data_IF_241957996658
#
_entry.id   IF_241957996658
#
_cell.length_a   1.000
_cell.length_b   1.000
_cell.length_c   1.000
_cell.angle_alpha   90.00
_cell.angle_beta   90.00
_cell.angle_gamma   90.00
#
_symmetry.space_group_name_H-M   'P 1'
#
loop_
_entity.id
_entity.type
_entity.pdbx_description
1 polymer ?
#
# COMPACT_ATOMS: atom_id res chain seq x y z
N UNK A 1 15.43 3.42 -24.02
CA UNK A 1 14.41 3.42 -24.16
C UNK A 1 13.60 3.26 -22.59
N UNK A 2 13.54 4.27 -21.88
CA UNK A 2 12.84 4.07 -20.67
C UNK A 2 11.61 4.45 -20.27
N UNK A 3 10.85 4.11 -19.93
CA UNK A 3 9.45 4.85 -20.37
C UNK A 3 8.91 6.12 -19.92
N UNK A 4 7.70 6.52 -19.42
CA UNK A 4 6.29 6.38 -19.63
C UNK A 4 5.29 6.83 -20.02
N UNK A 5 3.81 5.89 -20.20
CA UNK A 5 2.39 6.37 -20.56
C UNK A 5 2.06 7.84 -20.05
N UNK A 6 2.58 9.16 -20.28
CA UNK A 6 1.54 10.39 -19.42
C UNK A 6 -0.01 9.77 -19.84
N UNK A 7 -0.26 9.81 -18.02
CA UNK A 7 -1.20 10.10 -18.23
C UNK A 7 -2.25 11.28 -18.23
N UNK A 8 -2.75 11.49 -19.00
CA UNK A 8 -3.72 13.46 -18.74
C UNK A 8 -5.34 12.78 -18.44
N UNK A 9 -5.16 13.63 -17.34
CA UNK A 9 -7.29 13.17 -16.77
C UNK A 9 -7.56 14.63 -17.54
N UNK A 10 -8.47 14.92 -18.11
CA UNK A 10 -9.22 15.71 -18.94
C UNK A 10 -10.34 16.28 -17.49
N UNK A 11 -9.76 17.34 -16.55
CA UNK A 11 -10.12 18.19 -15.84
C UNK A 11 -9.50 18.44 -14.85
N UNK A 12 -10.21 19.85 -13.61
CA UNK A 12 -9.24 19.88 -12.88
C UNK A 12 -8.63 19.00 -12.28
N UNK A 13 -6.90 18.84 -11.61
CA UNK A 13 -6.25 18.13 -10.89
C UNK A 13 -6.55 17.94 -9.84
N UNK A 14 -6.03 16.98 -10.03
CA UNK A 14 -5.90 16.09 -8.14
C UNK A 14 -5.17 16.74 -7.21
N UNK A 15 -5.63 17.36 -5.58
CA UNK A 15 -4.33 17.87 -5.08
C UNK A 15 -3.33 16.68 -4.46
N UNK A 16 -2.14 17.06 -4.78
CA UNK A 16 -1.11 16.30 -4.61
C UNK A 16 -1.12 15.39 -3.06
N UNK A 17 -1.77 15.94 -2.07
CA UNK A 17 -2.31 15.59 -0.45
C UNK A 17 -3.13 13.99 -0.58
N UNK A 18 -4.04 14.55 -1.70
CA UNK A 18 -4.94 13.21 -2.33
C UNK A 18 -4.14 12.29 -2.78
N UNK A 19 -3.50 12.06 -3.64
CA UNK A 19 -2.53 11.28 -4.43
C UNK A 19 -2.18 10.03 -3.45
N UNK A 20 -1.46 11.42 -2.35
CA UNK A 20 -0.19 10.63 -1.47
C UNK A 20 -1.41 10.00 -0.30
N UNK A 21 -2.12 10.24 -0.11
CA UNK A 21 -3.02 9.72 1.04
C UNK A 21 -3.22 8.13 -0.05
N UNK A 22 -3.68 8.31 -1.46
CA UNK A 22 -4.14 7.31 -1.98
C UNK A 22 -2.59 6.18 -2.00
N UNK A 23 -1.67 6.86 -2.83
CA UNK A 23 -0.66 5.68 -2.36
C UNK A 23 0.01 5.24 -0.88
N UNK A 24 -0.12 5.96 -0.54
CA UNK A 24 0.25 5.28 0.90
C UNK A 24 -1.21 4.34 1.88
N UNK A 25 -2.05 4.64 1.36
CA UNK A 25 -3.06 3.97 1.50
C UNK A 25 -2.82 2.51 1.33
N UNK A 26 -2.47 2.64 -0.16
CA UNK A 26 -2.05 1.02 -1.33
C UNK A 26 -1.15 0.29 -0.32
N UNK A 27 0.32 1.04 -0.23
CA UNK A 27 1.34 0.83 0.43
C UNK A 27 1.27 1.60 1.31
N UNK A 28 1.02 0.91 2.54
CA UNK A 28 1.69 1.82 3.61
C UNK A 28 3.42 1.69 4.15
N UNK A 29 3.91 3.20 4.41
CA UNK A 29 5.43 3.42 4.56
C UNK A 29 5.89 2.54 5.56
N UNK A 30 5.27 1.85 6.54
CA UNK A 30 5.59 0.83 7.73
C UNK A 30 5.93 -0.10 6.79
N UNK A 31 5.53 -1.02 6.11
CA UNK A 31 5.93 -1.67 5.12
C UNK A 31 7.68 -1.54 4.48
N UNK A 32 7.98 -0.49 4.53
CA UNK A 32 9.08 -0.67 4.03
C UNK A 32 10.41 -0.65 4.77
N UNK A 33 11.25 -0.79 4.87
CA UNK A 33 12.86 -2.02 5.04
C UNK A 33 13.57 -0.24 5.89
N UNK A 34 14.25 -0.35 7.44
CA UNK A 34 14.44 0.34 7.87
C UNK A 34 15.47 0.98 7.48
N UNK A 35 15.92 0.77 6.66
CA UNK A 35 17.22 1.57 5.62
C UNK A 35 16.60 2.01 4.60
N UNK A 36 15.42 2.05 4.32
CA UNK A 36 14.59 2.60 3.00
C UNK A 36 14.25 4.09 3.44
N UNK A 37 13.69 4.92 2.33
CA UNK A 37 13.38 6.47 2.10
C UNK A 37 12.52 6.50 0.94
N UNK A 38 11.39 6.07 1.73
CA UNK A 38 9.92 5.85 1.04
C UNK A 38 8.96 7.22 1.26
N UNK A 39 8.10 7.22 0.43
CA UNK A 39 7.21 8.44 0.59
C UNK A 39 7.30 9.29 -0.39
N UNK A 40 6.59 10.57 0.02
CA UNK A 40 7.15 12.54 -0.91
C UNK A 40 8.32 12.53 0.18
N UNK A 41 9.30 12.57 -0.98
CA UNK A 41 10.42 12.73 -1.41
C UNK A 41 10.50 14.28 -1.17
N UNK A 42 9.85 14.74 -2.35
CA UNK A 42 10.02 16.28 -3.09
C UNK A 42 8.97 17.09 -2.70
N UNK A 43 8.42 18.05 -1.56
CA UNK A 43 6.71 18.79 -2.09
C UNK A 43 7.13 19.91 -2.53
N UNK A 44 6.82 20.87 -3.71
CA UNK A 44 6.93 21.97 -3.68
C UNK A 44 6.03 23.19 -2.34
N UNK A 45 6.74 24.15 -2.26
CA UNK A 45 5.97 24.99 -1.11
C UNK A 45 4.60 25.49 -1.30
N UNK A 46 4.37 25.51 -3.30
CA UNK A 46 2.88 26.34 -3.20
C UNK A 46 2.59 24.51 -3.28
N UNK A 47 0.52 25.23 -3.09
CA UNK A 47 0.05 23.49 -3.40
C UNK A 47 -0.23 23.45 -4.88
N UNK A 48 -0.07 22.15 -4.89
CA UNK A 48 -0.04 21.35 -6.14
C UNK A 48 -1.23 20.63 -6.53
N UNK A 49 -1.62 21.04 -7.97
CA UNK A 49 -2.66 20.49 -8.92
C UNK A 49 -1.99 19.41 -9.53
N UNK A 50 -2.24 18.28 -9.39
CA UNK A 50 -2.01 17.16 -10.23
C UNK A 50 -2.56 17.16 -11.46
N UNK A 51 -2.25 17.07 -12.63
CA UNK A 51 -3.21 16.61 -13.83
C UNK A 51 -2.22 15.92 -15.02
N UNK A 52 -0.43 15.84 -14.71
CA UNK A 52 0.34 14.72 -15.33
C UNK A 52 0.94 13.82 -14.48
N UNK A 53 1.16 12.79 -14.30
CA UNK A 53 2.24 11.67 -13.15
C UNK A 53 2.91 11.53 -14.55
N UNK A 54 4.41 11.52 -14.20
CA UNK A 54 5.59 10.87 -14.84
C UNK A 54 5.49 9.02 -14.07
N UNK A 55 5.78 7.92 -14.49
CA UNK A 55 6.16 7.09 -13.54
C UNK A 55 7.65 6.86 -14.26
N UNK A 56 8.19 6.38 -13.45
CA UNK A 56 9.59 5.77 -13.27
C UNK A 56 10.57 5.17 -12.72
N UNK A 57 11.22 3.99 -13.30
CA UNK A 57 12.16 2.95 -12.48
C UNK A 57 13.13 4.23 -11.34
N UNK A 58 14.47 4.93 -11.95
CA UNK A 58 15.14 5.51 -12.29
C UNK A 58 14.80 7.34 -12.14
N UNK A 59 15.05 7.75 -12.04
CA UNK A 59 14.68 9.73 -11.84
C UNK A 59 16.44 10.11 -12.74
N UNK A 60 16.79 9.96 -13.51
CA UNK A 60 17.79 10.02 -14.67
C UNK A 60 17.64 11.42 -14.47
N UNK A 61 18.57 11.96 -15.10
CA UNK A 61 18.74 13.61 -15.92
C UNK A 61 17.90 13.76 -17.19
N UNK A 62 18.08 12.20 -17.70
CA UNK A 62 17.01 12.77 -19.34
C UNK A 62 15.60 12.39 -19.17
N UNK A 63 15.07 11.64 -18.30
CA UNK A 63 13.85 11.71 -17.41
C UNK A 63 13.41 12.52 -16.86
N UNK A 64 14.19 13.56 -16.25
CA UNK A 64 14.02 14.57 -15.82
C UNK A 64 13.59 15.69 -16.79
N UNK A 65 14.52 15.74 -17.73
CA UNK A 65 14.36 16.63 -19.00
C UNK A 65 12.78 16.41 -19.76
N UNK A 66 12.59 14.74 -20.02
CA UNK A 66 10.87 14.51 -20.16
C UNK A 66 9.77 15.04 -19.05
N UNK A 67 9.97 14.80 -17.93
CA UNK A 67 9.62 15.36 -17.36
C UNK A 67 8.73 16.75 -16.90
N UNK A 68 10.01 17.63 -17.58
CA UNK A 68 9.91 19.09 -17.53
C UNK A 68 9.27 19.48 -19.19
N UNK A 69 9.69 18.79 -20.01
CA UNK A 69 9.09 18.98 -21.38
C UNK A 69 7.65 18.93 -21.57
N UNK A 70 7.38 17.42 -20.47
CA UNK A 70 5.73 16.91 -20.40
C UNK A 70 5.19 17.75 -19.64
N UNK A 71 5.56 19.11 -19.20
CA UNK A 71 4.93 19.50 -17.64
C UNK A 71 4.48 18.56 -16.73
N UNK A 72 4.92 17.45 -16.42
CA UNK A 72 4.45 16.45 -15.59
C UNK A 72 4.56 17.59 -13.76
N UNK A 73 3.80 17.22 -13.12
CA UNK A 73 3.64 17.95 -11.89
C UNK A 73 3.69 16.69 -10.56
N UNK A 74 3.66 15.57 -10.82
CA UNK A 74 4.17 14.52 -9.90
C UNK A 74 5.15 13.64 -11.06
N UNK A 75 6.08 13.23 -10.14
CA UNK A 75 6.93 12.13 -10.52
C UNK A 75 6.50 10.80 -9.46
N UNK A 76 6.26 9.38 -9.94
CA UNK A 76 6.93 8.34 -9.01
C UNK A 76 7.76 7.90 -9.76
N UNK A 77 8.99 7.78 -8.54
CA UNK A 77 9.76 7.21 -9.17
C UNK A 77 9.93 5.81 -8.15
N UNK A 78 10.69 4.62 -8.68
CA UNK A 78 10.41 3.33 -7.87
C UNK A 78 12.05 3.63 -6.82
N UNK A 79 12.80 3.65 -7.69
CA UNK A 79 14.51 3.95 -6.91
C UNK A 79 14.49 5.34 -6.26
N UNK A 80 14.62 5.62 -4.97
CA UNK A 80 14.92 6.78 -4.30
C UNK A 80 15.23 7.96 -4.57
N UNK A 81 15.41 9.08 -5.38
CA UNK A 81 16.81 9.66 -5.96
C UNK A 81 16.77 10.73 -4.76
N UNK A 82 16.16 10.79 -3.74
CA UNK A 82 17.00 10.87 -2.17
C UNK A 82 17.18 9.53 -1.24
N UNK A 83 18.26 8.79 -1.79
CA UNK A 83 18.83 7.69 -1.35
C UNK A 83 19.09 7.98 0.10
N UNK A 84 19.89 8.84 0.42
CA UNK A 84 20.91 9.58 1.70
C UNK A 84 20.76 11.17 1.73
N UNK A 85 20.59 11.39 2.82
CA UNK A 85 20.41 12.80 3.43
C UNK A 85 21.25 13.68 2.51
N UNK A 86 20.84 14.96 2.23
CA UNK A 86 21.68 15.91 1.67
C UNK A 86 22.12 16.63 2.57
N UNK A 87 23.47 17.72 1.87
CA UNK A 87 24.55 18.24 3.00
C UNK A 87 23.82 19.77 2.42
N UNK A 88 23.58 19.81 1.11
CA UNK A 88 23.86 20.71 0.34
C UNK A 88 22.58 20.75 -0.88
N UNK A 89 21.89 21.38 -1.58
CA UNK A 89 21.76 21.41 -2.71
C UNK A 89 22.14 22.24 -3.54
N UNK A 90 22.66 22.26 -4.54
CA UNK A 90 23.56 22.97 -5.69
C UNK A 90 23.60 21.96 -7.24
N UNK A 91 23.81 23.39 -7.74
CA UNK A 91 24.25 22.60 -9.34
C UNK A 91 25.45 22.24 -9.74
N UNK A 92 26.41 21.81 -8.91
CA UNK A 92 27.60 20.68 -9.06
C UNK A 92 27.43 19.42 -9.09
N UNK A 93 26.24 18.69 -8.10
CA UNK A 93 26.07 17.34 -8.47
C UNK A 93 24.80 16.89 -9.43
N UNK A 94 24.30 16.08 -9.75
CA UNK A 94 23.71 15.47 -10.89
C UNK A 94 22.26 15.97 -10.18
N UNK A 95 22.36 14.45 -8.86
CA UNK A 95 21.30 14.44 -8.09
C UNK A 95 20.48 15.28 -7.34
N UNK A 96 21.48 16.43 -6.56
CA UNK A 96 21.57 18.02 -6.52
C UNK A 96 20.73 19.00 -7.47
N UNK A 97 21.20 19.01 -8.78
CA UNK A 97 20.61 19.30 -10.04
C UNK A 97 19.13 18.82 -10.08
N UNK A 98 18.50 17.92 -10.10
CA UNK A 98 17.31 17.31 -10.20
C UNK A 98 16.80 17.78 -9.15
N UNK A 99 17.16 17.82 -7.79
CA UNK A 99 15.75 18.05 -6.28
C UNK A 99 15.72 19.94 -6.83
N UNK A 100 17.06 20.82 -7.53
CA UNK A 100 16.58 21.70 -7.63
C UNK A 100 15.67 22.20 -8.74
N UNK A 101 15.78 21.01 -10.02
CA UNK A 101 15.04 21.62 -11.01
C UNK A 101 13.31 20.76 -10.69
N UNK A 102 12.96 20.00 -10.02
CA UNK A 102 12.19 19.55 -9.15
C UNK A 102 11.62 21.33 -8.67
N UNK A 103 12.10 21.63 -7.74
CA UNK A 103 11.31 22.59 -6.88
C UNK A 103 11.20 23.97 -7.85
N UNK A 104 12.04 24.12 -8.96
CA UNK A 104 11.98 25.46 -9.76
C UNK A 104 10.60 25.57 -10.87
N UNK A 105 10.33 23.69 -11.03
CA UNK A 105 8.90 23.36 -11.75
C UNK A 105 7.99 23.44 -10.93
N UNK A 106 8.03 23.14 -9.69
CA UNK A 106 6.91 22.72 -9.17
C UNK A 106 6.25 21.29 -9.55
N UNK A 107 7.18 20.62 -9.51
CA UNK A 107 7.39 18.97 -9.44
C UNK A 107 7.29 18.17 -8.22
N UNK A 108 6.29 17.52 -7.81
CA UNK A 108 6.56 16.53 -6.51
C UNK A 108 7.04 15.08 -6.91
N UNK A 109 7.95 14.53 -5.65
CA UNK A 109 8.66 13.39 -6.23
C UNK A 109 8.17 12.34 -4.89
N UNK A 110 7.37 11.25 -5.66
CA UNK A 110 7.22 10.29 -4.40
C UNK A 110 7.87 8.97 -4.61
N UNK A 111 8.50 8.20 -4.29
CA UNK A 111 9.31 6.69 -4.27
C UNK A 111 8.48 5.76 -3.38
N UNK A 112 7.82 4.44 -3.62
CA UNK A 112 7.35 3.78 -2.96
C UNK A 112 8.50 2.32 -2.49
N UNK A 113 9.25 2.87 -3.36
CA UNK A 113 10.50 1.45 -3.17
C UNK A 113 9.91 0.11 -2.32
N UNK A 114 10.38 -0.06 -1.41
CA UNK A 114 10.61 -1.69 -0.90
C UNK A 114 9.26 -1.53 -0.09
N UNK A 115 8.16 -0.62 -0.20
CA UNK A 115 6.83 -1.01 0.52
C UNK A 115 5.51 -0.99 -0.92
N UNK A 116 6.48 -1.44 -2.19
CA UNK A 116 5.53 -2.20 -3.15
C UNK A 116 6.16 -3.26 -3.23
N UNK A 117 7.46 -3.34 -2.64
CA UNK A 117 7.54 -5.25 -2.70
C UNK A 117 6.60 -5.33 -1.85
N UNK A 118 6.74 -4.87 -0.71
CA UNK A 118 6.54 -6.11 0.05
C UNK A 118 4.76 -5.79 0.31
N UNK A 119 4.31 -5.07 -0.47
CA UNK A 119 2.35 -5.28 -0.24
C UNK A 119 1.79 -6.49 -1.02
N UNK A 120 1.04 -6.93 -0.94
CA UNK A 120 0.34 -7.97 -1.59
C UNK A 120 -0.25 -7.12 -2.59
N UNK A 121 -0.25 -8.10 -3.93
CA UNK A 121 -0.88 -7.34 -4.89
C UNK A 121 0.14 -6.43 -5.48
N UNK A 122 1.64 -6.40 -5.03
CA UNK A 122 2.50 -5.11 -5.10
C UNK A 122 3.68 -6.03 -6.28
N UNK A 123 4.69 -5.45 -6.26
CA UNK A 123 5.78 -5.89 -7.52
C UNK A 123 6.31 -7.22 -7.48
N UNK A 124 6.40 -7.80 -6.18
CA UNK A 124 6.57 -9.34 -6.11
C UNK A 124 5.26 -10.37 -6.72
N UNK A 125 4.38 -9.99 -6.18
CA UNK A 125 3.16 -10.90 -7.01
C UNK A 125 2.75 -10.51 -8.41
N UNK A 126 2.88 -9.00 -8.61
CA UNK A 126 3.09 -8.93 -10.17
C UNK A 126 3.83 -9.82 -11.24
N UNK A 127 5.28 -9.94 -10.68
CA UNK A 127 6.00 -10.47 -10.66
C UNK A 127 6.04 -12.02 -11.40
N UNK A 128 5.16 -12.25 -10.07
CA UNK A 128 4.88 -13.85 -10.02
C UNK A 128 3.71 -14.61 -10.87
N UNK A 129 2.79 -12.74 -11.41
CA UNK A 129 1.60 -13.57 -12.17
C UNK A 129 1.43 -14.10 -13.38
N UNK A 130 2.39 -14.33 -14.14
CA UNK A 130 2.36 -14.74 -15.22
C UNK A 130 2.67 -16.44 -15.22
N UNK A 131 3.06 -16.53 -13.96
CA UNK A 131 2.95 -18.11 -13.87
C UNK A 131 2.46 -19.15 -12.77
N UNK A 132 1.96 -20.26 -13.37
CA UNK A 132 1.08 -21.33 -12.62
C UNK A 132 1.70 -21.59 -11.42
N UNK A 133 1.16 -20.95 -9.81
CA UNK A 133 1.75 -22.04 -8.69
C UNK A 133 0.68 -22.40 -7.61
N UNK A 134 0.60 -23.31 -7.01
CA UNK A 134 -0.47 -24.03 -6.50
C UNK A 134 -0.35 -22.88 -4.85
N UNK A 135 0.08 -21.84 -4.73
CA UNK A 135 0.43 -21.47 -3.90
C UNK A 135 1.46 -20.16 -4.10
N UNK A 136 1.17 -18.97 -3.18
CA UNK A 136 2.63 -17.71 -3.37
C UNK A 136 2.59 -17.12 -1.84
N UNK A 137 3.77 -17.74 -0.96
CA UNK A 137 4.16 -17.14 0.29
C UNK A 137 5.40 -15.78 -0.03
N UNK A 138 5.22 -15.27 0.92
CA UNK A 138 6.58 -14.44 0.94
C UNK A 138 7.85 -14.86 1.73
N UNK A 139 8.82 -14.50 0.96
CA UNK A 139 10.19 -15.23 0.79
C UNK A 139 10.45 -14.68 2.52
N UNK A 140 10.56 -13.74 2.48
CA UNK A 140 10.77 -13.02 3.73
C UNK A 140 9.21 -12.13 4.60
N UNK A 141 8.92 -12.50 5.11
CA UNK A 141 7.57 -11.89 6.18
C UNK A 141 7.84 -10.45 6.39
N UNK A 142 7.35 -9.94 6.26
CA UNK A 142 7.50 -8.15 6.24
C UNK A 142 6.65 -7.67 7.84
N UNK A 143 7.46 -7.50 8.54
CA UNK A 143 7.06 -7.17 10.08
C UNK A 143 6.19 -6.14 10.07
N UNK A 144 5.99 -5.04 9.21
CA UNK A 144 5.79 -3.91 9.07
C UNK A 144 4.07 -4.73 9.45
N UNK A 145 3.84 -3.34 10.46
CA UNK A 145 2.28 -3.57 11.26
C UNK A 145 1.56 -2.86 9.95
N UNK A 146 0.87 -3.94 9.56
CA UNK A 146 -0.63 -3.45 8.41
C UNK A 146 -1.51 -3.00 9.61
N UNK A 147 -1.39 -2.02 11.03
CA UNK A 147 -2.04 -1.48 11.65
C UNK A 147 -2.92 -0.43 10.47
N UNK A 148 -4.32 -1.23 10.61
CA UNK A 148 -5.52 -0.64 10.80
C UNK A 148 -5.55 0.16 12.38
N UNK A 149 -4.84 1.35 12.46
CA UNK A 149 -4.92 1.47 14.40
C UNK A 149 -6.71 1.64 14.35
N UNK A 150 -7.52 1.95 13.55
CA UNK A 150 -8.72 1.51 14.16
C UNK A 150 -9.04 0.26 14.25
N UNK A 151 -8.61 -1.17 14.56
CA UNK A 151 -8.66 -2.41 14.70
C UNK A 151 -7.47 -2.83 15.38
N UNK A 152 -7.85 -3.89 16.34
CA UNK A 152 -6.68 -4.65 17.09
C UNK A 152 -6.75 -5.89 17.37
N UNK A 153 -7.52 -6.73 16.63
CA UNK A 153 -8.06 -8.02 16.82
C UNK A 153 -8.31 -8.29 14.88
N UNK A 154 -7.77 -9.71 14.53
CA UNK A 154 -8.26 -10.55 13.49
C UNK A 154 -9.42 -11.47 13.99
N UNK A 155 -10.80 -11.08 13.67
CA UNK A 155 -11.61 -12.45 14.15
C UNK A 155 -11.98 -13.49 12.95
N UNK A 156 -11.44 -14.53 12.57
CA UNK A 156 -11.75 -15.58 12.32
C UNK A 156 -13.19 -16.76 12.04
N UNK A 157 -14.35 -16.75 11.31
CA UNK A 157 -15.10 -17.45 11.78
C UNK A 157 -15.72 -18.12 10.90
N UNK A 158 -15.91 -19.62 11.50
CA UNK A 158 -16.29 -20.55 10.52
C UNK A 158 -17.51 -20.75 10.73
N UNK A 159 -18.96 -20.52 9.70
CA UNK A 159 -20.34 -20.65 10.06
C UNK A 159 -20.69 -21.64 8.96
N UNK A 160 -21.46 -22.85 9.45
CA UNK A 160 -22.31 -23.69 8.43
C UNK A 160 -22.92 -22.67 7.63
N UNK A 161 -22.82 -22.98 6.33
CA UNK A 161 -23.37 -22.77 5.22
C UNK A 161 -24.91 -22.04 5.23
N UNK A 162 -26.00 -22.92 6.16
CA UNK A 162 -27.21 -22.77 6.21
C UNK A 162 -27.39 -21.63 7.17
N UNK A 163 -26.50 -21.40 7.85
CA UNK A 163 -26.37 -20.35 8.82
C UNK A 163 -25.35 -19.09 8.24
N UNK A 164 -24.80 -18.53 7.35
CA UNK A 164 -24.41 -17.76 6.36
C UNK A 164 -25.45 -16.39 6.67
N UNK A 165 -26.25 -15.81 6.43
CA UNK A 165 -27.21 -14.55 6.53
C UNK A 165 -27.21 -14.47 8.44
N UNK A 166 -27.34 -15.24 8.93
CA UNK A 166 -27.50 -14.95 10.21
C UNK A 166 -26.73 -14.84 10.74
N UNK A 167 -25.18 -15.24 10.55
CA UNK A 167 -23.96 -15.09 10.37
C UNK A 167 -23.85 -13.49 10.32
N UNK A 168 -23.92 -13.31 9.01
CA UNK A 168 -23.56 -11.99 8.77
C UNK A 168 -24.09 -10.82 9.28
N UNK A 169 -25.25 -10.88 9.41
CA UNK A 169 -26.03 -10.05 10.41
C UNK A 169 -25.76 -9.81 11.87
N UNK A 170 -25.27 -10.60 12.14
CA UNK A 170 -24.43 -10.23 13.59
C UNK A 170 -23.12 -10.10 13.62
N UNK A 171 -22.41 -10.54 12.51
CA UNK A 171 -21.02 -9.88 11.72
C UNK A 171 -21.83 -8.02 11.75
N UNK A 172 -22.56 -7.56 10.86
CA UNK A 172 -22.82 -6.54 10.71
C UNK A 172 -22.72 -5.34 12.07
N UNK A 173 -23.88 -6.21 12.96
CA UNK A 173 -23.93 -5.34 14.33
C UNK A 173 -23.13 -5.19 14.81
N UNK A 174 -22.26 -5.98 15.03
CA UNK A 174 -20.82 -6.11 16.03
C UNK A 174 -19.88 -4.94 15.54
N UNK A 175 -20.42 -4.11 14.51
CA UNK A 175 -19.10 -2.94 14.28
C UNK A 175 -18.60 -3.90 13.32
N UNK A 176 -18.02 -5.08 13.09
CA UNK A 176 -16.88 -5.97 12.74
C UNK A 176 -16.65 -5.56 10.88
N UNK A 177 -15.58 -5.04 10.80
CA UNK A 177 -15.35 -5.06 8.90
C UNK A 177 -15.67 -6.72 8.64
N UNK A 178 -15.82 -7.01 7.51
CA UNK A 178 -15.53 -8.09 6.68
C UNK A 178 -14.18 -7.95 6.04
N UNK A 179 -13.30 -7.89 5.69
CA UNK A 179 -12.10 -8.19 5.08
C UNK A 179 -12.14 -9.18 3.62
N UNK A 180 -13.04 -10.49 3.94
CA UNK A 180 -13.05 -11.58 3.02
C UNK A 180 -13.79 -12.69 3.65
N UNK A 181 -14.56 -13.29 2.58
CA UNK A 181 -15.51 -14.26 2.29
C UNK A 181 -14.95 -15.61 2.02
N UNK A 182 -14.66 -16.67 1.96
CA UNK A 182 -14.43 -17.53 1.57
C UNK A 182 -15.93 -19.19 2.01
N UNK A 183 -15.95 -19.63 0.50
CA UNK A 183 -16.96 -20.42 1.19
C UNK A 183 -16.59 -21.97 0.64
N UNK A 184 -16.83 -22.52 1.50
CA UNK A 184 -16.20 -24.22 1.59
C UNK A 184 -17.00 -25.58 1.17
N UNK A 185 -17.12 -26.55 1.02
CA UNK A 185 -18.00 -27.32 0.99
C UNK A 185 -19.58 -27.52 1.81
N UNK A 186 -19.26 -26.83 3.07
CA UNK A 186 -20.53 -27.28 3.92
C UNK A 186 -20.24 -26.01 4.98
N UNK A 187 -19.13 -24.91 4.90
CA UNK A 187 -19.35 -24.33 5.42
C UNK A 187 -18.80 -22.57 5.09
N UNK A 188 -19.05 -21.36 5.38
CA UNK A 188 -18.12 -20.26 4.79
C UNK A 188 -17.31 -19.84 5.92
N UNK A 189 -16.30 -19.33 5.90
CA UNK A 189 -15.11 -18.42 6.51
C UNK A 189 -15.19 -17.25 6.16
N UNK A 190 -15.36 -16.52 7.44
CA UNK A 190 -15.43 -15.04 7.47
C UNK A 190 -14.29 -14.81 7.97
N UNK A 191 -13.47 -13.64 7.60
CA UNK A 191 -12.39 -13.11 8.05
C UNK A 191 -12.60 -11.75 8.30
N UNK A 192 -12.47 -10.99 9.68
CA UNK A 192 -13.28 -9.74 10.10
C UNK A 192 -11.74 -9.15 10.66
N UNK A 193 -12.16 -7.61 10.47
CA UNK A 193 -11.74 -6.75 12.00
C UNK A 193 -12.34 -6.58 12.91
N UNK A 194 -11.89 -6.28 13.90
CA UNK A 194 -12.85 -5.91 14.70
C UNK A 194 -11.95 -4.92 16.12
N UNK A 195 -12.68 -4.25 16.73
CA UNK A 195 -12.08 -3.27 17.68
C UNK A 195 -12.04 -4.11 19.10
N UNK A 196 -11.23 -4.31 20.13
CA UNK A 196 -11.07 -4.51 21.71
C UNK A 196 -12.48 -4.56 22.29
N UNK A 197 -12.95 -3.33 22.01
CA UNK A 197 -14.30 -2.89 22.78
C UNK A 197 -15.33 -3.70 22.35
N UNK A 198 -15.66 -3.78 21.25
CA UNK A 198 -16.87 -4.68 19.95
C UNK A 198 -16.30 -6.32 19.99
N UNK A 199 -15.57 -6.56 20.77
CA UNK A 199 -15.21 -8.11 20.80
C UNK A 199 -16.48 -8.95 21.88
N UNK A 200 -16.52 -8.45 22.52
CA UNK A 200 -17.75 -9.01 23.92
C UNK A 200 -18.96 -9.35 22.67
N UNK A 201 -19.43 -8.03 22.19
CA UNK A 201 -20.27 -7.98 20.97
C UNK A 201 -20.63 -8.72 20.33
N UNK A 202 -19.65 -9.03 19.46
CA UNK A 202 -19.50 -10.00 18.51
C UNK A 202 -19.01 -11.37 18.81
N UNK A 203 -18.42 -11.69 20.03
CA UNK A 203 -18.59 -12.84 20.54
C UNK A 203 -19.76 -13.50 21.06
N UNK A 204 -20.73 -12.50 21.94
CA UNK A 204 -21.86 -12.90 22.56
C UNK A 204 -22.75 -13.12 20.94
N UNK A 205 -23.04 -12.50 20.43
CA UNK A 205 -23.75 -12.81 18.97
C UNK A 205 -22.92 -14.09 17.94
N UNK A 206 -21.55 -14.59 18.05
CA UNK A 206 -21.54 -15.57 17.64
C UNK A 206 -21.68 -16.96 18.34
N UNK A 207 -21.63 -16.52 19.68
CA UNK A 207 -21.55 -17.81 20.33
C UNK A 207 -23.60 -18.84 20.62
N UNK A 208 -24.41 -17.35 20.23
CA UNK A 208 -25.57 -17.51 19.36
C UNK A 208 -25.61 -18.95 18.01
N UNK A 209 -24.67 -17.92 17.57
CA UNK A 209 -24.64 -19.18 16.20
C UNK A 209 -23.50 -20.66 16.03
N UNK A 210 -24.14 -21.27 15.54
CA UNK A 210 -22.98 -22.78 15.86
C UNK A 210 -21.93 -22.43 15.08
N UNK A 211 -21.27 -21.56 15.35
CA UNK A 211 -20.28 -21.51 14.27
C UNK A 211 -18.83 -21.17 15.42
N UNK A 212 -17.62 -21.85 15.10
CA UNK A 212 -16.24 -21.36 15.45
C UNK A 212 -15.65 -20.70 15.15
N UNK A 213 -15.11 -19.94 16.21
CA UNK A 213 -14.16 -18.41 15.47
C UNK A 213 -13.19 -18.64 16.69
N UNK A 214 -12.11 -17.57 16.18
CA UNK A 214 -10.77 -17.87 16.30
C UNK A 214 -10.42 -15.75 16.77
N UNK A 215 -9.85 -15.65 17.71
CA UNK A 215 -9.63 -13.76 17.67
C UNK A 215 -8.19 -14.14 17.99
N UNK A 216 -7.56 -13.35 17.66
CA UNK A 216 -6.51 -13.11 17.74
C UNK A 216 -6.38 -11.70 17.80
N UNK A 217 -4.93 -11.11 19.17
CA UNK A 217 -5.18 -9.95 19.57
C UNK A 217 -4.33 -9.79 17.83
N UNK A 218 -3.87 -8.28 17.79
CA UNK A 218 -3.37 -8.15 16.62
C UNK A 218 -1.95 -8.02 17.09
N UNK A 219 -1.56 -8.67 17.10
CA UNK A 219 0.20 -8.95 17.20
C UNK A 219 0.84 -8.32 16.17
N UNK A 220 1.52 -8.21 15.66
CA UNK A 220 2.51 -8.37 14.41
C UNK A 220 1.78 -9.38 13.51
N UNK A 221 1.00 -8.94 12.07
CA UNK A 221 0.59 -9.65 11.88
C UNK A 221 1.28 -10.73 11.01
N UNK A 222 1.25 -12.76 10.94
CA UNK A 222 1.82 -12.61 10.34
C UNK A 222 1.72 -12.74 9.25
N UNK A 223 2.34 -12.45 8.15
CA UNK A 223 2.29 -12.27 7.01
C UNK A 223 2.11 -13.48 6.35
N UNK A 224 0.64 -13.12 5.63
CA UNK A 224 0.03 -13.91 4.36
C UNK A 224 0.50 -13.18 3.34
N UNK A 225 0.97 -12.69 2.59
CA UNK A 225 1.22 -11.41 1.45
C UNK A 225 2.11 -10.69 1.61
N UNK A 226 2.90 -10.37 2.39
CA UNK A 226 3.85 -8.87 2.39
C UNK A 226 5.49 -9.63 2.86
N UNK A 227 6.25 -9.13 1.68
CA UNK A 227 7.79 -9.51 2.10
C UNK A 227 8.29 -9.30 1.04
N UNK A 228 9.91 -9.22 1.34
CA UNK A 228 10.63 -8.84 0.41
C UNK A 228 11.33 -10.34 -0.82
N UNK A 229 11.39 -10.17 -1.74
CA UNK A 229 12.23 -11.22 -2.15
C UNK A 229 13.73 -11.01 -2.31
N UNK A 230 14.40 -12.15 -2.27
CA UNK A 230 16.10 -11.78 -2.68
C UNK A 230 16.48 -13.16 -3.22
N UNK A 231 16.64 -12.99 -4.45
CA UNK A 231 17.37 -14.04 -5.29
C UNK A 231 19.27 -14.19 -4.69
N UNK A 232 18.87 -14.86 -4.07
CA UNK A 232 20.57 -16.21 -4.00
C UNK A 232 20.25 -17.64 -4.00
#
# INVERSE_FOLDING_TARGET
MAAVRAMSVEGTGVRLSRIVEFLTSFAPLSLAESWDNVGLLVEPASPVLVKKVLLTIDLTEDVMKEAVDSNTNLIIAYHPPIFQPFKRITSGKWKERLLATCLENKMAVYSPHTTWDAVTGGLSDWLASPFEFEGVEPLVPSLGVLTRPEFSHHVTVFCPLELKDRCQEVISRSHAEVVSTAELKTMVKFSLEAKKQFLLELESGLNETNCYYSIYERGPIPPRGCGTGRFG
#
